data_IF_625626566617
#
_entry.id   IF_625626566617
#
_cell.length_a   1.000
_cell.length_b   1.000
_cell.length_c   1.000
_cell.angle_alpha   90.00
_cell.angle_beta   90.00
_cell.angle_gamma   90.00
#
_symmetry.space_group_name_H-M   'P 1'
#
loop_
_entity.id
_entity.type
_entity.pdbx_description
1 polymer ?
#
# COMPACT_ATOMS: atom_id res chain seq x y z
N UNK A 1 -8.89 -9.56 14.55
CA UNK A 1 -6.88 -9.04 15.32
C UNK A 1 -6.09 -9.25 14.35
N UNK A 2 -5.94 -10.29 13.21
CA UNK A 2 -4.78 -10.17 12.11
C UNK A 2 -4.91 -9.17 11.19
N UNK A 3 -6.09 -8.83 10.93
CA UNK A 3 -6.26 -8.15 10.04
C UNK A 3 -5.85 -6.33 10.05
N UNK A 4 -6.32 -6.24 10.91
CA UNK A 4 -5.90 -4.00 11.45
C UNK A 4 -4.14 -4.51 11.87
N UNK A 5 -3.77 -5.65 12.08
CA UNK A 5 -2.34 -5.99 12.46
C UNK A 5 -1.57 -5.76 11.17
N UNK A 6 -2.31 -6.03 9.59
CA UNK A 6 -1.22 -6.16 8.64
C UNK A 6 -1.48 -5.11 7.92
N UNK A 7 -2.24 -3.96 8.13
CA UNK A 7 -2.51 -2.68 7.37
C UNK A 7 -1.67 -2.20 8.28
N UNK A 8 -1.72 -1.99 9.79
CA UNK A 8 -1.00 -1.14 10.44
C UNK A 8 0.46 -1.83 10.19
N UNK A 9 1.20 -2.90 10.29
CA UNK A 9 2.15 -3.29 9.71
C UNK A 9 3.09 -2.47 8.54
N UNK A 10 2.15 -2.33 7.46
CA UNK A 10 1.96 -1.93 6.02
C UNK A 10 2.30 -0.12 6.32
N UNK A 11 1.93 0.26 7.14
CA UNK A 11 2.03 1.83 7.50
C UNK A 11 3.27 2.05 8.80
N UNK A 12 3.85 1.08 9.15
CA UNK A 12 4.75 0.89 10.15
C UNK A 12 6.37 0.72 9.12
N UNK A 13 5.74 -0.37 8.42
CA UNK A 13 6.88 -0.52 6.96
C UNK A 13 7.19 0.92 6.09
N UNK A 14 6.47 1.33 5.57
CA UNK A 14 6.21 2.86 4.63
C UNK A 14 6.65 3.91 6.05
N UNK A 15 6.51 3.90 7.00
CA UNK A 15 7.13 5.31 7.36
C UNK A 15 8.76 4.63 7.81
N UNK A 16 8.92 3.42 8.20
CA UNK A 16 10.55 2.89 8.21
C UNK A 16 11.60 3.41 6.59
N UNK A 17 10.66 2.62 5.80
CA UNK A 17 10.89 3.21 4.24
C UNK A 17 11.54 4.92 3.79
N UNK A 18 10.68 5.44 4.58
CA UNK A 18 11.20 6.96 4.33
C UNK A 18 12.74 7.29 5.17
N UNK A 19 13.27 6.21 6.11
CA UNK A 19 14.71 6.76 6.85
C UNK A 19 15.55 5.49 5.91
N UNK A 20 15.02 4.18 5.24
CA UNK A 20 15.81 2.92 4.86
C UNK A 20 15.77 3.14 2.94
N UNK A 21 15.12 3.77 2.54
CA UNK A 21 14.68 3.70 1.04
C UNK A 21 13.94 2.23 0.81
N UNK A 22 13.38 1.67 1.64
CA UNK A 22 13.12 0.22 1.50
C UNK A 22 11.42 0.21 1.16
N UNK A 23 11.04 0.82 0.02
CA UNK A 23 9.76 1.27 -0.05
C UNK A 23 9.05 -0.32 -0.65
N UNK A 24 9.87 -1.10 -1.39
CA UNK A 24 9.43 -2.75 -2.01
C UNK A 24 9.22 -3.36 -1.27
N UNK A 25 9.63 -3.68 0.31
CA UNK A 25 8.82 -3.76 1.75
C UNK A 25 7.35 -3.73 1.94
N UNK A 26 7.33 -2.45 1.94
CA UNK A 26 6.10 -1.72 2.38
C UNK A 26 4.70 -2.18 0.96
N UNK A 27 5.18 -2.21 -0.42
CA UNK A 27 4.48 -2.70 -1.74
C UNK A 27 4.19 -3.78 -1.44
N UNK A 28 5.14 -5.05 -0.82
CA UNK A 28 4.83 -6.34 -1.01
C UNK A 28 4.11 -6.74 0.17
N UNK A 29 3.75 -6.06 1.20
CA UNK A 29 2.94 -6.02 2.36
C UNK A 29 1.81 -5.72 1.95
N UNK A 30 1.68 -4.49 1.50
CA UNK A 30 0.34 -4.00 0.89
C UNK A 30 -0.52 -4.65 0.12
N UNK A 31 0.62 -5.55 -1.44
CA UNK A 31 -0.20 -6.73 -2.36
C UNK A 31 -0.46 -7.22 -1.34
N UNK A 32 0.05 -8.21 -0.31
CA UNK A 32 -0.21 -9.11 0.43
C UNK A 32 -2.29 -8.73 1.16
N UNK A 33 -1.73 -7.92 1.86
CA UNK A 33 -3.06 -7.14 2.10
C UNK A 33 -4.08 -7.07 2.06
N UNK A 34 -3.77 -6.65 0.15
CA UNK A 34 -4.75 -6.36 -0.92
C UNK A 34 -5.51 -7.57 -1.20
N UNK A 35 -4.84 -8.53 -1.54
CA UNK A 35 -5.49 -9.97 -2.46
C UNK A 35 -6.06 -10.66 -0.86
N UNK A 36 -6.03 -10.66 0.18
CA UNK A 36 -6.96 -10.98 0.92
C UNK A 36 -8.22 -9.93 1.43
N UNK A 37 -7.75 -8.94 1.35
CA UNK A 37 -8.81 -7.60 1.77
C UNK A 37 -8.71 -6.59 0.95
N UNK A 38 -9.48 -6.87 -0.42
CA UNK A 38 -9.44 -5.69 -1.58
C UNK A 38 -9.90 -4.22 -1.55
N UNK A 39 -10.92 -4.29 -0.17
CA UNK A 39 -11.49 -3.21 0.63
C UNK A 39 -10.41 -2.13 1.25
N UNK A 40 -9.59 -2.99 1.75
CA UNK A 40 -8.56 -1.77 3.23
C UNK A 40 -8.00 -0.70 2.31
N UNK A 41 -8.92 0.30 2.88
CA UNK A 41 -8.37 1.40 2.74
C UNK A 41 -6.96 1.69 3.27
N UNK A 42 -6.24 1.72 4.58
CA UNK A 42 -5.05 1.72 4.84
C UNK A 42 -4.07 0.95 3.61
N UNK A 43 -4.25 -0.42 3.87
CA UNK A 43 -3.21 -1.17 2.81
C UNK A 43 -3.29 -0.36 1.04
N UNK A 44 -4.14 -0.05 0.60
CA UNK A 44 -4.70 0.87 -0.66
C UNK A 44 -3.39 2.09 -0.83
N UNK A 45 -3.69 2.51 0.55
CA UNK A 45 -2.73 3.86 0.93
C UNK A 45 -1.36 3.57 1.03
N UNK A 46 -0.98 2.84 1.27
CA UNK A 46 0.23 2.25 1.57
C UNK A 46 1.39 2.12 0.66
N UNK A 47 0.19 1.04 -0.55
CA UNK A 47 0.05 0.64 -2.00
C UNK A 47 0.77 1.87 -3.15
N UNK A 48 -0.30 2.55 -2.75
CA UNK A 48 -0.14 3.77 -3.55
C UNK A 48 1.29 4.90 -3.40
N UNK A 49 1.39 5.08 -1.71
CA UNK A 49 3.11 6.03 -1.58
C UNK A 49 3.83 5.43 -1.84
N UNK A 50 3.80 3.78 -1.88
CA UNK A 50 4.84 2.69 -2.03
C UNK A 50 5.63 2.84 -3.23
N UNK A 51 4.49 3.09 -4.62
CA UNK A 51 4.50 2.86 -5.73
C UNK A 51 4.89 4.04 -5.82
N UNK A 52 4.66 5.29 -5.86
CA UNK A 52 5.31 6.52 -5.74
C UNK A 52 7.12 6.94 -5.74
N UNK A 53 7.17 6.40 -4.69
CA UNK A 53 8.58 6.75 -4.05
C UNK A 53 9.23 5.58 -5.19
N UNK A 54 8.69 4.39 -5.47
CA UNK A 54 9.44 4.01 -6.18
C UNK A 54 9.54 4.23 -7.54
N UNK A 55 8.66 5.32 -8.00
CA UNK A 55 9.05 5.98 -9.27
C UNK A 55 7.40 4.92 -10.32
N UNK A 56 7.42 4.27 -9.48
CA UNK A 56 6.45 3.06 -10.62
C UNK A 56 4.97 3.73 -10.60
N UNK A 57 4.80 5.14 -11.34
CA UNK A 57 3.51 5.88 -11.84
C UNK A 57 2.29 5.41 -12.23
N UNK A 58 3.32 4.16 -13.35
CA UNK A 58 1.77 3.84 -14.82
C UNK A 58 0.87 2.95 -13.52
N UNK A 59 1.56 2.34 -12.77
CA UNK A 59 0.91 1.47 -11.71
C UNK A 59 -0.05 2.32 -10.88
N UNK A 60 0.63 3.35 -10.44
CA UNK A 60 0.05 4.27 -9.28
C UNK A 60 -1.45 4.54 -10.25
N UNK A 61 -1.46 5.20 -11.08
CA UNK A 61 -2.36 5.48 -11.74
C UNK A 61 -3.73 4.65 -12.22
N UNK A 62 -2.83 3.05 -12.82
CA UNK A 62 -3.94 1.85 -12.27
C UNK A 62 -4.69 1.66 -11.99
N UNK A 63 -3.46 2.07 -10.59
CA UNK A 63 -4.66 1.58 -9.07
C UNK A 63 -5.59 2.58 -8.61
N UNK A 64 -5.51 3.62 -9.32
CA UNK A 64 -6.66 4.66 -9.08
C UNK A 64 -7.68 4.70 -10.10
N UNK A 65 -7.27 4.38 -10.82
CA UNK A 65 -8.74 4.25 -11.62
C UNK A 65 -8.96 2.95 -11.75
N UNK A 66 -8.76 1.89 -11.10
CA UNK A 66 -9.50 0.82 -10.74
C UNK A 66 -9.91 0.17 -9.87
N UNK A 67 -9.76 1.68 -8.64
CA UNK A 67 -10.64 1.76 -7.30
C UNK A 67 -11.88 2.68 -7.24
N UNK A 68 -13.02 2.20 -7.07
CA UNK A 68 -14.19 3.09 -6.89
C UNK A 68 -13.66 3.76 -5.95
N UNK A 69 -14.94 4.98 -5.98
CA UNK A 69 -14.32 6.00 -5.65
C UNK A 69 -14.81 6.36 -3.84
N UNK A 70 -15.91 5.18 -3.31
CA UNK A 70 -15.82 4.69 -2.22
C UNK A 70 -14.29 3.81 -1.16
N UNK A 71 -13.81 3.87 -2.11
CA UNK A 71 -12.18 2.98 -1.62
C UNK A 71 -10.69 4.10 -1.27
N UNK A 72 -11.11 5.37 -1.90
CA UNK A 72 -10.34 6.15 -2.11
C UNK A 72 -9.69 6.94 -0.72
#
# INVERSE_FOLDING_TARGET
MVLENAAKQCFIELAKADTSADYDKALKIANKVLRTFPKETLAFKCKLVALIQLNRLDEALTLIKKTPPHHM
#
